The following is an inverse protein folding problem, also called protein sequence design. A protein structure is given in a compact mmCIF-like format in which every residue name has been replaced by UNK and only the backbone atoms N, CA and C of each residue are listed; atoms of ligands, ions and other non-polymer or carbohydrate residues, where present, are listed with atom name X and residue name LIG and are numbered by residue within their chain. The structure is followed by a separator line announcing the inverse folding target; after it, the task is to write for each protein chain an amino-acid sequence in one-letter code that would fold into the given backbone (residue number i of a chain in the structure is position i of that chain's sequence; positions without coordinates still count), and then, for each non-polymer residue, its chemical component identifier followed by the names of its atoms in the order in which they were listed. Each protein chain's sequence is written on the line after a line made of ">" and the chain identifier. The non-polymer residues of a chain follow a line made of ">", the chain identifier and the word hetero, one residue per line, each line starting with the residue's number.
data_IF_609194959891
#
_entry.id   IF_609194959891
#
_cell.length_a   1.000
_cell.length_b   1.000
_cell.length_c   1.000
_cell.angle_alpha   90.00
_cell.angle_beta   90.00
_cell.angle_gamma   90.00
#
_symmetry.space_group_name_H-M   'P 1'
#
loop_
_entity.id
_entity.type
_entity.pdbx_description
1 polymer ?
#
# COMPACT_ATOMS: atom_id res chain seq x y z
N UNK A 1 3.56 17.94 6.28
CA UNK A 1 3.71 16.54 6.63
C UNK A 1 2.42 16.05 7.31
N UNK A 2 1.77 15.32 7.28
CA UNK A 2 0.31 15.03 8.00
C UNK A 2 0.89 15.06 9.58
N UNK A 3 0.06 15.06 10.84
CA UNK A 3 0.43 15.32 11.84
C UNK A 3 1.06 13.85 12.19
N UNK A 4 0.94 12.68 11.78
CA UNK A 4 1.41 11.46 11.72
C UNK A 4 2.29 11.03 11.48
N UNK A 5 3.02 12.30 10.86
CA UNK A 5 4.63 11.78 10.39
C UNK A 5 6.05 12.39 11.32
N UNK A 6 7.01 12.31 11.67
CA UNK A 6 8.07 12.91 11.90
C UNK A 6 9.16 12.44 11.58
N UNK A 7 9.92 13.21 10.80
CA UNK A 7 11.48 12.90 10.81
C UNK A 7 12.07 12.67 12.05
N UNK A 8 12.93 12.01 12.73
CA UNK A 8 14.00 11.74 13.43
C UNK A 8 15.14 12.91 13.70
N UNK A 9 15.25 13.35 14.86
CA UNK A 9 16.18 14.84 15.39
C UNK A 9 17.63 14.56 14.65
N UNK A 10 18.00 14.98 13.56
CA UNK A 10 19.39 15.31 13.09
C UNK A 10 19.63 14.04 11.90
N UNK A 11 18.37 13.83 11.40
CA UNK A 11 18.64 12.84 9.94
C UNK A 11 18.09 13.83 8.88
N UNK A 12 18.65 13.22 8.07
CA UNK A 12 18.10 13.70 6.57
C UNK A 12 17.16 13.05 5.60
N UNK A 13 16.35 13.56 5.28
CA UNK A 13 15.25 12.58 4.56
C UNK A 13 15.91 12.16 3.09
N UNK A 14 15.51 10.90 3.07
CA UNK A 14 16.13 10.37 1.41
C UNK A 14 15.32 11.06 -0.08
N UNK A 15 15.85 11.15 -0.99
CA UNK A 15 15.17 11.79 -2.13
C UNK A 15 13.66 11.27 -2.38
N UNK A 16 13.51 9.85 -1.98
CA UNK A 16 12.18 9.48 -2.22
C UNK A 16 12.12 8.24 -0.87
N UNK A 17 10.98 8.77 0.03
CA UNK A 17 10.73 7.99 1.40
C UNK A 17 10.11 6.57 0.71
N UNK A 18 8.91 7.16 0.22
CA UNK A 18 8.54 5.61 -0.65
C UNK A 18 9.59 4.54 -1.31
N UNK A 19 10.66 4.73 -2.35
CA UNK A 19 11.68 4.34 -2.73
C UNK A 19 12.47 4.25 -2.10
N UNK A 20 13.21 4.39 -1.01
CA UNK A 20 14.29 4.24 0.05
C UNK A 20 13.69 2.71 0.73
N UNK A 21 12.09 3.19 1.53
CA UNK A 21 11.69 2.14 2.07
C UNK A 21 11.18 1.01 1.10
N UNK A 22 10.89 0.84 -0.04
CA UNK A 22 10.37 -0.11 -0.42
C UNK A 22 11.63 -0.61 -1.29
N UNK A 23 13.21 -0.33 -1.46
CA UNK A 23 14.44 -0.91 -1.58
C UNK A 23 15.00 -1.83 -0.24
N UNK A 24 14.52 -0.88 0.83
CA UNK A 24 15.37 -1.95 2.28
C UNK A 24 14.35 -3.06 2.62
N UNK A 25 13.37 -2.37 2.32
CA UNK A 25 12.08 -3.53 3.00
C UNK A 25 12.54 -5.00 1.88
N UNK A 26 12.42 -4.96 0.51
CA UNK A 26 12.94 -5.98 -0.44
C UNK A 26 13.86 -6.64 -0.21
N UNK A 27 14.97 -5.76 0.40
CA UNK A 27 16.23 -6.39 1.10
C UNK A 27 16.58 -7.17 2.01
N UNK A 28 15.61 -6.44 2.87
CA UNK A 28 15.28 -7.04 4.32
C UNK A 28 14.65 -8.09 3.87
N UNK A 29 13.58 -8.82 2.91
CA UNK A 29 12.64 -9.92 2.60
C UNK A 29 13.63 -11.02 2.02
N UNK A 30 14.76 -10.17 1.13
CA UNK A 30 15.68 -11.35 0.38
C UNK A 30 16.77 -11.78 1.08
N UNK A 31 16.98 -11.17 2.16
CA UNK A 31 18.12 -11.77 3.35
C UNK A 31 17.75 -12.45 4.60
N UNK A 32 16.03 -12.56 4.37
CA UNK A 32 15.29 -13.20 5.11
C UNK A 32 15.04 -14.67 4.49
N UNK A 33 15.64 -14.93 3.57
CA UNK A 33 15.77 -16.51 2.94
C UNK A 33 16.92 -17.08 4.21
N UNK A 34 17.48 -16.29 4.72
CA UNK A 34 18.76 -17.26 5.41
C UNK A 34 18.33 -17.17 6.65
N UNK A 35 17.72 -16.96 7.10
CA UNK A 35 16.74 -16.75 8.28
C UNK A 35 16.45 -18.43 8.72
N UNK A 36 16.32 -18.43 10.25
CA UNK A 36 16.27 -19.51 10.54
C UNK A 36 14.51 -19.66 10.72
N UNK A 37 13.49 -20.78 11.37
CA UNK A 37 12.43 -20.94 11.17
C UNK A 37 11.60 -20.36 12.16
N UNK A 38 12.27 -19.49 13.21
CA UNK A 38 11.48 -18.21 14.10
C UNK A 38 11.18 -17.31 12.78
N UNK A 39 11.99 -16.99 11.80
CA UNK A 39 11.43 -15.76 11.18
C UNK A 39 10.15 -16.26 10.37
N UNK A 40 8.87 -15.09 10.58
CA UNK A 40 7.88 -15.11 9.40
C UNK A 40 8.16 -15.33 8.35
N UNK A 41 9.05 -14.38 7.56
CA UNK A 41 9.16 -14.06 6.51
C UNK A 41 9.80 -15.17 5.91
N UNK A 42 10.85 -16.20 6.64
CA UNK A 42 11.35 -17.04 6.05
C UNK A 42 10.31 -18.21 6.14
N UNK A 43 9.74 -18.46 7.24
CA UNK A 43 8.08 -19.44 6.63
C UNK A 43 7.29 -19.15 5.26
N UNK A 44 7.11 -17.79 4.94
CA UNK A 44 6.23 -17.70 4.22
C UNK A 44 7.50 -17.73 2.71
N UNK A 45 8.70 -17.56 2.61
CA UNK A 45 9.75 -17.62 1.76
C UNK A 45 9.68 -19.17 1.62
N UNK A 46 9.96 -20.36 2.09
CA UNK A 46 10.50 -21.95 2.34
C UNK A 46 9.14 -22.30 2.36
N UNK A 47 8.39 -22.36 3.05
CA UNK A 47 7.18 -23.02 3.24
C UNK A 47 6.43 -23.06 1.93
N UNK A 48 5.15 -24.14 2.00
CA UNK A 48 3.82 -23.76 1.68
C UNK A 48 3.43 -22.65 0.72
N UNK A 49 3.85 -22.36 -0.91
CA UNK A 49 3.45 -21.42 -1.59
C UNK A 49 2.09 -20.94 -0.95
N UNK A 50 1.23 -21.82 -0.95
CA UNK A 50 -0.21 -21.09 -0.29
C UNK A 50 -0.52 -20.36 0.84
N UNK A 51 0.42 -20.41 1.80
CA UNK A 51 0.48 -19.49 3.05
C UNK A 51 0.79 -17.91 2.54
N UNK A 52 1.85 -17.56 1.74
CA UNK A 52 2.10 -16.48 1.05
C UNK A 52 0.45 -15.74 0.33
N UNK A 53 0.25 -16.52 -0.56
CA UNK A 53 -0.87 -16.66 -1.23
C UNK A 53 -1.99 -16.45 -1.01
N UNK A 54 -2.66 -16.69 0.23
CA UNK A 54 -3.68 -16.36 1.22
C UNK A 54 -3.95 -15.28 1.83
N UNK A 55 -2.31 -14.67 2.39
CA UNK A 55 -2.38 -13.49 2.77
C UNK A 55 -2.17 -12.46 1.67
N UNK A 56 -1.95 -12.34 0.59
CA UNK A 56 -2.03 -11.74 -0.30
C UNK A 56 -3.41 -11.20 -0.65
N UNK A 57 -4.49 -12.49 -0.38
CA UNK A 57 -6.00 -12.40 -0.83
C UNK A 57 -6.27 -12.01 0.44
N UNK A 58 -6.26 -12.22 1.49
CA UNK A 58 -6.97 -11.75 3.06
C UNK A 58 -6.61 -10.64 2.82
N UNK A 59 -5.48 -9.93 2.63
CA UNK A 59 -4.81 -8.49 2.87
C UNK A 59 -5.44 -7.54 1.77
N UNK A 60 -5.69 -8.41 0.89
CA UNK A 60 -6.43 -7.10 -0.59
C UNK A 60 -7.86 -6.92 -0.04
N UNK A 61 -8.70 -8.40 0.39
CA UNK A 61 -9.73 -7.96 0.95
C UNK A 61 -10.09 -7.36 2.16
N UNK A 62 -9.26 -7.34 3.00
CA UNK A 62 -8.99 -6.47 4.75
C UNK A 62 -8.70 -5.01 4.02
N UNK A 63 -8.23 -4.52 3.31
CA UNK A 63 -8.17 -2.99 2.61
C UNK A 63 -9.32 -2.92 1.93
N UNK A 64 -9.95 -3.17 0.76
CA UNK A 64 -11.04 -3.33 0.56
C UNK A 64 -12.06 -2.55 1.21
N UNK A 65 -12.39 -3.62 2.62
CA UNK A 65 -13.10 -3.38 3.62
C UNK A 65 -13.29 -2.46 4.47
N UNK A 66 -11.82 -1.91 5.13
CA UNK A 66 -11.21 -1.07 5.29
C UNK A 66 -11.60 0.23 4.67
N UNK A 67 -11.64 0.26 3.65
CA UNK A 67 -12.06 1.79 2.38
C UNK A 67 -13.18 1.94 2.34
N UNK A 68 -14.13 0.56 2.69
CA UNK A 68 -15.27 1.29 2.72
C UNK A 68 -16.29 1.48 4.13
N UNK A 69 -15.53 1.14 4.99
CA UNK A 69 -15.66 1.36 6.79
C UNK A 69 -15.19 3.34 6.51
N UNK A 70 -14.23 3.83 5.83
CA UNK A 70 -13.78 5.39 5.76
C UNK A 70 -14.82 5.60 5.24
N UNK A 71 -15.39 4.93 4.26
CA UNK A 71 -16.56 5.90 3.30
C UNK A 71 -17.99 5.63 4.26
N UNK A 72 -18.15 4.81 4.62
CA UNK A 72 -19.13 4.46 5.67
C UNK A 72 -19.35 5.83 6.92
N UNK A 73 -18.49 5.34 7.19
CA UNK A 73 -18.10 6.96 8.60
C UNK A 73 -18.57 8.22 7.79
N UNK A 74 -17.72 8.51 7.04
CA UNK A 74 -18.26 10.05 5.72
C UNK A 74 -19.67 10.26 5.78
N UNK A 75 -20.05 8.95 4.80
CA UNK A 75 -21.40 9.35 4.71
C UNK A 75 -22.48 9.18 6.02
N UNK A 76 -21.99 8.80 6.92
CA UNK A 76 -23.01 8.62 8.42
C UNK A 76 -22.88 10.44 9.20
N UNK A 77 -21.53 10.95 9.08
CA UNK A 77 -21.42 12.21 9.22
C UNK A 77 -22.50 13.19 8.40
N UNK A 78 -21.97 12.97 7.32
CA UNK A 78 -22.81 14.10 6.22
C UNK A 78 -24.16 13.43 6.19
N UNK A 79 -24.93 12.80 6.16
CA UNK A 79 -26.04 12.56 6.92
C UNK A 79 -26.63 12.75 7.84
N UNK A 80 -25.85 12.77 9.15
CA UNK A 80 -26.59 13.72 10.46
C UNK A 80 -26.62 14.89 10.32
N UNK A 81 -25.31 15.59 9.85
CA UNK A 81 -25.03 17.03 9.52
C UNK A 81 -26.40 17.70 8.69
N UNK A 82 -26.77 17.02 7.84
CA UNK A 82 -28.24 17.38 7.03
C UNK A 82 -29.49 17.11 7.62
N UNK A 83 -29.74 15.86 8.22
CA UNK A 83 -30.86 15.53 9.31
C UNK A 83 -30.99 16.87 9.97
N UNK A 84 -29.72 17.59 10.24
CA UNK A 84 -29.52 18.66 12.02
C UNK A 84 -29.91 20.19 11.11
N UNK A 85 -29.37 20.21 9.89
CA UNK A 85 -29.69 21.63 8.92
C UNK A 85 -30.74 22.13 8.37
N UNK A 86 -31.70 20.81 8.40
CA UNK A 86 -32.93 21.70 7.66
C UNK A 86 -32.75 21.72 6.52
N UNK A 87 -33.91 22.24 5.76
CA UNK A 87 -33.99 22.69 4.06
C UNK A 87 -33.27 23.74 3.76
N UNK A 88 -33.13 25.29 4.54
CA UNK A 88 -32.66 26.45 4.64
C UNK A 88 -31.14 26.56 4.38
N UNK A 89 -30.26 26.12 4.75
CA UNK A 89 -28.88 25.75 4.91
C UNK A 89 -27.95 26.22 3.41
N UNK A 90 -28.38 28.04 3.43
CA UNK A 90 -27.22 28.43 2.06
C UNK A 90 -26.10 28.81 2.77
N UNK A 91 -25.57 27.72 3.86
CA UNK A 91 -24.43 27.98 3.93
C UNK A 91 -23.11 26.86 4.06
N UNK A 92 -21.72 26.98 3.65
CA UNK A 92 -21.35 25.72 3.80
C UNK A 92 -20.92 25.02 5.17
N UNK A 93 -21.79 24.07 5.28
CA UNK A 93 -22.19 23.07 6.57
C UNK A 93 -20.53 22.33 6.47
N UNK A 94 -20.20 22.57 7.87
CA UNK A 94 -18.69 22.05 8.24
C UNK A 94 -19.24 20.60 9.15
N UNK A 95 -18.99 19.35 8.22
CA UNK A 95 -19.57 17.88 8.72
C UNK A 95 -18.44 17.59 9.67
N UNK A 96 -18.22 17.50 10.91
CA UNK A 96 -17.31 17.19 11.94
C UNK A 96 -17.06 15.52 11.78
N UNK A 97 -16.47 14.78 11.57
CA UNK A 97 -15.81 13.73 11.14
C UNK A 97 -15.48 12.65 12.87
N UNK A 98 -16.06 11.58 12.84
CA UNK A 98 -15.80 11.23 14.45
C UNK A 98 -14.61 10.17 14.48
N UNK A 99 -14.19 10.06 15.79
CA UNK A 99 -13.15 9.69 16.28
C UNK A 99 -12.98 7.81 15.10
N UNK A 100 -14.44 7.49 15.24
CA UNK A 100 -13.95 6.02 14.18
C UNK A 100 -13.52 6.31 13.08
N UNK A 101 -13.82 7.25 12.00
CA UNK A 101 -13.53 8.00 10.49
C UNK A 101 -11.91 7.98 10.98
N UNK A 102 -11.24 8.37 11.73
CA UNK A 102 -9.86 8.55 12.04
C UNK A 102 -9.18 6.89 11.67
N UNK A 103 -9.85 6.36 12.89
CA UNK A 103 -9.40 4.80 12.98
C UNK A 103 -9.31 4.12 12.32
N UNK A 104 -11.09 4.21 10.81
CA UNK A 104 -10.82 3.78 9.94
C UNK A 104 -9.83 3.65 8.59
N UNK A 105 -9.53 5.12 8.49
CA UNK A 105 -8.17 5.60 7.92
C UNK A 105 -6.99 5.01 8.06
N UNK A 106 -7.02 4.64 9.57
CA UNK A 106 -5.61 4.39 10.26
C UNK A 106 -5.67 2.62 9.99
N UNK A 107 -6.45 1.84 9.73
CA UNK A 107 -6.51 0.62 9.63
C UNK A 107 -6.56 0.40 8.17
N UNK A 108 -7.61 1.22 7.17
CA UNK A 108 -7.03 1.16 5.65
C UNK A 108 -5.31 0.98 5.38
N UNK A 109 -4.86 2.75 6.03
CA UNK A 109 -2.96 2.58 5.94
C UNK A 109 -2.76 1.41 6.59
N UNK A 110 -2.82 0.43 7.44
CA UNK A 110 -2.55 -0.88 7.94
C UNK A 110 -2.28 -1.79 6.82
N UNK A 111 -3.94 -2.08 6.34
CA UNK A 111 -3.89 -2.95 5.56
C UNK A 111 -3.37 -3.13 3.93
N UNK A 112 -3.36 -1.75 3.69
CA UNK A 112 -2.61 -1.03 2.32
C UNK A 112 -1.28 -1.64 2.41
N UNK A 113 -0.45 -1.40 3.30
CA UNK A 113 0.77 -2.13 3.67
C UNK A 113 0.78 -3.49 4.05
N UNK A 114 0.11 -4.22 4.64
CA UNK A 114 0.34 -5.69 4.35
C UNK A 114 -0.04 -6.34 3.11
N UNK A 115 -0.51 -5.71 2.46
CA UNK A 115 -0.91 -6.12 0.80
C UNK A 115 0.37 -6.09 0.28
N UNK A 116 1.12 -4.64 -0.21
CA UNK A 116 2.72 -4.45 -0.38
C UNK A 116 3.44 -5.51 0.22
N UNK A 117 3.61 -5.75 1.52
CA UNK A 117 4.38 -6.59 2.12
C UNK A 117 4.66 -7.93 1.64
N UNK A 118 3.29 -8.34 1.55
CA UNK A 118 3.26 -9.77 1.01
C UNK A 118 3.23 -10.09 -0.83
N UNK A 119 3.18 -9.05 -0.85
CA UNK A 119 3.11 -8.97 -2.57
C UNK A 119 4.90 -9.12 -2.49
N UNK A 120 5.72 -8.06 -2.08
CA UNK A 120 6.90 -8.15 -1.97
C UNK A 120 7.86 -9.62 -1.95
N UNK A 121 6.90 -10.41 -1.03
CA UNK A 121 7.74 -11.97 -0.25
C UNK A 121 7.09 -13.01 -1.28
N UNK A 122 6.06 -12.70 -2.38
CA UNK A 122 5.81 -13.48 -3.35
C UNK A 122 6.75 -13.61 -4.78
N UNK A 123 6.65 -12.27 -5.25
CA UNK A 123 7.84 -11.78 -5.60
C UNK A 123 9.33 -12.06 -5.90
N UNK A 124 9.67 -11.86 -4.51
CA UNK A 124 11.07 -12.45 -4.00
C UNK A 124 11.06 -13.90 -3.70
N UNK A 125 9.85 -14.91 -3.36
CA UNK A 125 10.01 -15.49 -3.64
C UNK A 125 10.09 -16.84 -5.20
N UNK A 126 9.50 -16.19 -5.79
CA UNK A 126 9.24 -16.06 -7.23
C UNK A 126 10.43 -15.50 -7.98
N UNK A 127 11.75 -15.01 -7.67
CA UNK A 127 12.42 -14.50 -8.33
C UNK A 127 12.59 -13.31 -9.24
N UNK A 128 11.27 -12.64 -9.03
CA UNK A 128 10.92 -11.10 -9.52
C UNK A 128 11.41 -10.04 -8.54
N UNK A 129 12.61 -9.28 -9.50
CA UNK A 129 13.01 -8.32 -8.71
C UNK A 129 12.66 -6.80 -8.63
N UNK A 130 12.63 -6.33 -7.62
CA UNK A 130 12.25 -4.76 -7.49
C UNK A 130 12.66 -4.17 -9.26
N UNK A 131 13.66 -4.08 -9.92
CA UNK A 131 13.38 -3.34 -10.81
C UNK A 131 13.18 -3.85 -12.18
N UNK A 132 12.50 -5.56 -11.83
CA UNK A 132 12.13 -5.99 -12.74
C UNK A 132 10.25 -5.86 -12.62
N UNK A 133 9.88 -6.02 -11.44
CA UNK A 133 8.60 -5.45 -11.25
C UNK A 133 8.69 -3.67 -11.32
N UNK A 134 9.00 -2.81 -11.27
CA UNK A 134 8.81 -1.08 -11.67
C UNK A 134 9.17 -1.45 -12.65
N UNK A 135 9.84 -2.16 -13.77
CA UNK A 135 9.87 -2.27 -15.38
C UNK A 135 8.31 -2.31 -15.84
N UNK A 136 7.59 -3.48 -15.18
CA UNK A 136 6.40 -3.71 -15.35
C UNK A 136 5.44 -2.58 -15.10
N UNK A 137 5.50 -1.78 -14.04
CA UNK A 137 4.96 -0.65 -13.59
C UNK A 137 4.89 0.48 -14.73
N UNK A 138 6.20 0.50 -15.14
CA UNK A 138 6.42 1.31 -15.59
C UNK A 138 5.39 1.24 -17.35
N UNK A 139 5.43 -0.01 -17.89
CA UNK A 139 4.33 -0.48 -18.87
C UNK A 139 3.05 0.72 -18.83
N UNK A 140 2.75 0.98 -17.23
CA UNK A 140 1.13 1.54 -17.19
C UNK A 140 1.07 3.22 -17.36
N UNK A 141 2.22 3.12 -17.67
CA UNK A 141 2.81 5.22 -17.93
C UNK A 141 3.43 5.28 -19.41
N UNK A 142 2.69 6.51 -20.13
CA UNK A 142 3.08 7.06 -21.16
C UNK A 142 4.40 7.56 -21.09
N UNK A 143 5.40 7.61 -22.10
CA UNK A 143 6.93 8.06 -22.09
C UNK A 143 6.89 9.04 -21.51
N UNK A 144 5.85 10.32 -21.31
CA UNK A 144 6.08 11.88 -20.71
C UNK A 144 6.07 11.35 -19.42
N UNK A 145 5.07 10.42 -18.51
CA UNK A 145 4.78 10.00 -17.28
C UNK A 145 5.78 9.47 -16.56
N UNK A 146 6.49 8.68 -17.47
CA UNK A 146 7.08 7.87 -16.73
C UNK A 146 8.49 8.28 -16.18
N UNK A 147 8.70 8.14 -15.01
CA UNK A 147 10.27 9.01 -14.90
C UNK A 147 11.62 8.58 -16.16
N UNK A 148 12.51 9.96 -15.75
CA UNK A 148 13.39 9.85 -16.36
C UNK A 148 14.22 8.72 -16.04
N UNK A 149 15.06 7.87 -17.13
CA UNK A 149 16.03 6.45 -17.07
C UNK A 149 15.45 5.63 -15.97
N UNK A 150 13.82 5.80 -15.86
CA UNK A 150 13.31 4.20 -15.33
C UNK A 150 13.42 2.93 -16.46
N UNK A 151 14.03 1.90 -15.64
CA UNK A 151 13.81 0.73 -16.32
C UNK A 151 12.58 0.35 -16.99
N UNK A 152 13.27 -0.48 -17.79
CA UNK A 152 12.19 -1.39 -19.17
C UNK A 152 12.36 -2.41 -19.36
N UNK A 153 11.22 -3.18 -19.16
CA UNK A 153 10.91 -4.61 -20.19
C UNK A 153 11.34 -4.53 -21.34
N UNK A 154 12.32 -5.82 -21.99
CA UNK A 154 12.29 -5.99 -23.44
C UNK A 154 10.74 -6.03 -24.13
N UNK A 155 10.48 -6.02 -25.05
CA UNK A 155 8.84 -5.70 -25.73
C UNK A 155 8.55 -7.19 -25.71
N UNK A 156 9.44 -8.56 -26.47
CA UNK A 156 8.98 -9.81 -26.12
C UNK A 156 8.59 -9.83 -24.17
N UNK A 157 8.74 -9.70 -23.30
CA UNK A 157 8.37 -9.92 -22.06
C UNK A 157 7.05 -9.40 -21.64
N UNK A 158 7.07 -7.88 -22.68
CA UNK A 158 4.84 -7.02 -22.14
C UNK A 158 4.27 -7.98 -23.25
N UNK A 159 3.48 -8.49 -21.59
CA UNK A 159 2.28 -9.26 -22.26
C UNK A 159 1.31 -8.67 -21.85
N UNK A 160 0.93 -7.58 -22.46
CA UNK A 160 -0.70 -6.88 -22.80
C UNK A 160 -1.64 -8.20 -22.57
N UNK A 161 -2.40 -8.19 -21.50
CA UNK A 161 -3.81 -8.71 -21.01
C UNK A 161 -4.49 -8.60 -22.36
N UNK A 162 -4.80 -9.94 -23.08
CA UNK A 162 -6.43 -9.47 -23.41
C UNK A 162 -7.76 -9.72 -22.96
#
# INVERSE_FOLDING_TARGET
>A
MSDKTYLPAGEVPPASQIGATLEALAATIAERREAGEESYTHRLLSGPADEVLKKIMEEAGETALAAKDVESWACSSLAATLAVAGADADDALSVELPPEYDAAVDHLRYEAADVVYHLLVALERYGIGLDEFAAELNTRMTDAERPQGAVRLHDEHVKRGK
#
